data_IF_962966293670
#
_entry.id   IF_962966293670
#
_cell.length_a   1.000
_cell.length_b   1.000
_cell.length_c   1.000
_cell.angle_alpha   90.00
_cell.angle_beta   90.00
_cell.angle_gamma   90.00
#
_symmetry.space_group_name_H-M   'P 1'
#
loop_
_entity.id
_entity.type
_entity.pdbx_description
1 polymer ?
#
# COMPACT_ATOMS: atom_id res chain seq x y z
N UNK A 1 -5.51 24.98 34.39
CA UNK A 1 -4.95 23.30 34.69
C UNK A 1 -6.22 22.04 34.45
N UNK A 2 -7.46 22.22 34.71
CA UNK A 2 -8.35 21.54 34.20
C UNK A 2 -8.91 20.95 32.57
N UNK A 3 -8.59 22.12 31.34
CA UNK A 3 -8.77 21.66 30.41
C UNK A 3 -7.64 20.72 29.44
N UNK A 4 -6.13 21.27 30.29
CA UNK A 4 -5.50 19.86 29.79
C UNK A 4 -5.66 18.49 30.22
N UNK A 5 -6.40 18.29 30.78
CA UNK A 5 -6.69 16.85 31.38
C UNK A 5 -7.37 15.97 30.69
N UNK A 6 -9.07 17.66 30.83
CA UNK A 6 -9.52 16.87 29.71
C UNK A 6 -9.74 16.34 28.01
N UNK A 7 -8.78 17.23 27.40
CA UNK A 7 -8.16 17.47 26.32
C UNK A 7 -7.45 15.93 25.88
N UNK A 8 -6.37 15.56 27.15
CA UNK A 8 -5.53 14.71 26.88
C UNK A 8 -6.33 13.25 27.32
N UNK A 9 -7.37 13.28 28.08
CA UNK A 9 -8.39 11.71 28.04
C UNK A 9 -9.04 11.69 27.20
N UNK A 10 -9.77 12.68 26.62
CA UNK A 10 -10.67 12.74 25.58
C UNK A 10 -9.64 12.39 23.92
N UNK A 11 -8.58 12.64 24.19
CA UNK A 11 -7.41 11.96 23.48
C UNK A 11 -7.39 10.71 23.05
N UNK A 12 -6.90 10.47 24.29
CA UNK A 12 -6.94 8.95 25.04
C UNK A 12 -8.24 7.98 24.51
N UNK A 13 -9.30 8.24 25.20
CA UNK A 13 -10.73 8.17 24.92
C UNK A 13 -11.11 7.40 23.38
N UNK A 14 -10.74 8.63 22.45
CA UNK A 14 -11.48 8.65 21.32
C UNK A 14 -10.87 7.97 20.65
N UNK A 15 -9.33 8.04 20.74
CA UNK A 15 -8.44 7.27 19.89
C UNK A 15 -8.38 5.51 20.69
N UNK A 16 -8.90 5.19 21.76
CA UNK A 16 -9.60 3.54 22.28
C UNK A 16 -10.91 3.32 21.08
N UNK A 17 -11.74 4.33 21.71
CA UNK A 17 -12.82 4.16 20.63
C UNK A 17 -12.58 4.02 19.02
N UNK A 18 -11.78 4.73 18.57
CA UNK A 18 -11.49 4.58 17.04
C UNK A 18 -10.98 3.27 16.04
N UNK A 19 -9.68 2.92 17.60
CA UNK A 19 -9.33 1.29 17.18
C UNK A 19 -10.01 0.41 17.64
N UNK A 20 -11.15 0.65 18.51
CA UNK A 20 -11.96 -0.59 18.65
C UNK A 20 -13.05 -0.33 17.76
N UNK A 21 -13.70 0.54 17.05
CA UNK A 21 -14.07 0.36 15.77
C UNK A 21 -14.04 -0.35 14.63
N UNK A 22 -12.52 0.88 14.22
CA UNK A 22 -11.89 0.13 13.03
C UNK A 22 -11.70 -1.51 13.30
N UNK A 23 -11.05 -1.96 14.56
CA UNK A 23 -11.12 -3.73 14.55
C UNK A 23 -12.64 -4.52 14.92
N UNK A 24 -13.51 -4.18 15.50
CA UNK A 24 -14.76 -4.85 15.62
C UNK A 24 -15.78 -4.99 14.44
N UNK A 25 -15.65 -3.67 13.15
CA UNK A 25 -16.63 -4.14 12.04
C UNK A 25 -16.01 -4.59 11.24
N UNK A 26 -14.76 -4.61 10.88
CA UNK A 26 -15.03 -5.77 9.82
C UNK A 26 -14.60 -7.44 10.70
N UNK A 27 -14.64 -7.46 11.82
CA UNK A 27 -14.80 -8.81 12.78
C UNK A 27 -16.37 -9.09 12.44
N UNK A 28 -17.27 -7.85 12.62
CA UNK A 28 -18.49 -8.29 12.71
C UNK A 28 -18.97 -8.16 11.38
N UNK A 29 -18.63 -7.48 10.18
CA UNK A 29 -19.02 -8.07 9.03
C UNK A 29 -18.53 -9.21 8.82
N UNK A 30 -17.33 -9.58 9.20
CA UNK A 30 -16.60 -11.17 8.47
C UNK A 30 -17.58 -12.10 9.30
N UNK A 31 -17.97 -12.10 10.78
CA UNK A 31 -18.62 -12.95 11.45
C UNK A 31 -20.55 -13.16 10.77
N UNK A 32 -21.02 -12.02 10.10
CA UNK A 32 -22.36 -11.68 9.67
C UNK A 32 -22.07 -12.89 8.33
N UNK A 33 -21.29 -12.47 7.25
CA UNK A 33 -21.10 -13.16 6.42
C UNK A 33 -20.88 -14.69 6.49
N UNK A 34 -20.03 -14.77 7.69
CA UNK A 34 -19.58 -16.51 8.01
C UNK A 34 -21.90 -17.62 8.72
N UNK A 35 -21.76 -16.46 9.26
CA UNK A 35 -23.27 -17.04 9.82
C UNK A 35 -24.28 -16.96 8.27
N UNK A 36 -24.37 -16.33 7.70
CA UNK A 36 -25.10 -15.81 6.28
C UNK A 36 -25.18 -16.86 5.26
N UNK A 37 -23.83 -17.71 5.20
CA UNK A 37 -23.17 -19.00 4.53
C UNK A 37 -22.58 -20.34 4.65
N UNK A 38 -22.84 -21.19 5.63
CA UNK A 38 -22.80 -21.90 6.35
C UNK A 38 -22.06 -23.23 5.17
N UNK A 39 -22.63 -23.11 3.76
CA UNK A 39 -21.82 -23.73 2.80
C UNK A 39 -21.12 -23.61 2.39
N UNK A 40 -20.47 -22.73 2.97
CA UNK A 40 -19.24 -21.65 1.62
C UNK A 40 -17.98 -22.13 2.48
N UNK A 41 -17.76 -22.75 3.84
CA UNK A 41 -17.04 -22.37 4.93
C UNK A 41 -15.98 -23.96 4.86
N UNK A 42 -16.37 -24.74 4.42
CA UNK A 42 -15.45 -26.33 3.76
C UNK A 42 -14.73 -26.03 2.83
N UNK A 43 -14.73 -25.26 2.01
CA UNK A 43 -13.86 -25.09 0.66
C UNK A 43 -12.81 -24.02 0.67
N UNK A 44 -12.83 -23.12 1.70
CA UNK A 44 -12.40 -21.81 2.14
C UNK A 44 -10.96 -21.41 2.59
N UNK A 45 -9.75 -21.77 1.72
CA UNK A 45 -8.80 -21.27 2.31
C UNK A 45 -8.79 -20.26 2.48
N UNK A 46 -7.35 -19.97 3.01
CA UNK A 46 -6.89 -18.70 3.24
C UNK A 46 -6.37 -17.99 1.86
N UNK A 47 -5.91 -18.99 1.29
CA UNK A 47 -5.15 -18.53 -0.09
C UNK A 47 -7.05 -17.80 -0.84
N UNK A 48 -7.78 -18.37 -1.27
CA UNK A 48 -9.04 -17.55 -1.45
C UNK A 48 -9.23 -16.16 -0.51
N UNK A 49 -9.21 -16.19 0.66
CA UNK A 49 -9.25 -14.99 1.21
C UNK A 49 -8.36 -13.86 0.64
N UNK A 50 -7.23 -13.71 0.45
CA UNK A 50 -6.05 -13.11 -0.11
C UNK A 50 -6.53 -12.68 -1.74
N UNK A 51 -6.88 -13.94 -2.51
CA UNK A 51 -6.94 -13.20 -3.72
C UNK A 51 -8.49 -12.48 -3.78
N UNK A 52 -9.73 -12.57 -2.98
CA UNK A 52 -10.69 -11.80 -2.91
C UNK A 52 -10.34 -10.58 -2.73
N UNK A 53 -9.71 -10.72 -1.44
CA UNK A 53 -9.19 -9.23 -1.12
C UNK A 53 -8.19 -8.57 -2.10
N UNK A 54 -7.36 -9.02 -2.94
CA UNK A 54 -6.62 -8.70 -4.17
C UNK A 54 -7.59 -8.03 -5.32
N UNK A 55 -8.75 -9.14 -5.72
CA UNK A 55 -9.41 -8.24 -6.59
C UNK A 55 -10.51 -6.97 -6.46
N UNK A 56 -10.83 -7.12 -4.66
CA UNK A 56 -11.52 -5.62 -4.43
C UNK A 56 -10.83 -5.19 -4.08
N UNK A 57 -9.67 -4.71 -3.84
CA UNK A 57 -8.20 -4.28 -3.05
C UNK A 57 -8.94 -2.72 -3.93
N UNK A 58 -9.31 -2.10 -4.56
CA UNK A 58 -9.60 -0.16 -5.15
C UNK A 58 -11.02 -0.18 -4.28
N UNK A 59 -12.13 -1.14 -4.10
CA UNK A 59 -13.14 -0.99 -3.89
C UNK A 59 -12.55 -0.62 -1.85
N UNK A 60 -12.14 -2.13 -1.44
CA UNK A 60 -11.76 -2.00 0.25
C UNK A 60 -10.91 -0.45 0.23
N UNK A 61 -10.25 -0.15 -0.46
CA UNK A 61 -9.81 1.43 -0.20
C UNK A 61 -10.43 2.34 -0.07
N UNK A 62 -11.60 2.72 -1.26
CA UNK A 62 -12.55 3.46 -1.12
C UNK A 62 -13.56 3.32 0.15
N UNK A 63 -13.69 2.28 0.50
CA UNK A 63 -14.75 1.79 1.80
C UNK A 63 -13.74 2.30 2.80
N UNK A 64 -12.78 2.24 3.37
CA UNK A 64 -11.93 1.87 4.26
C UNK A 64 -11.10 3.36 4.62
N UNK A 65 -11.56 4.51 3.43
CA UNK A 65 -10.90 5.95 3.69
C UNK A 65 -12.46 6.86 3.84
N UNK A 66 -13.66 5.73 3.24
CA UNK A 66 -14.62 6.76 3.50
C UNK A 66 -14.95 6.75 5.00
N UNK A 67 -14.80 5.41 5.54
CA UNK A 67 -15.42 4.99 7.08
C UNK A 67 -13.86 5.91 7.53
N UNK A 68 -12.62 5.85 7.45
CA UNK A 68 -11.81 6.83 8.14
C UNK A 68 -11.93 8.49 7.87
N UNK A 69 -12.38 9.01 7.05
CA UNK A 69 -12.60 10.16 6.67
C UNK A 69 -13.93 10.51 8.01
N UNK A 70 -15.09 9.73 8.16
CA UNK A 70 -16.10 10.10 8.58
C UNK A 70 -15.34 9.91 10.06
N UNK A 71 -14.55 8.79 10.66
CA UNK A 71 -14.48 8.60 11.96
C UNK A 71 -12.98 9.73 12.36
N UNK A 72 -12.61 10.44 11.42
CA UNK A 72 -11.86 11.65 11.66
C UNK A 72 -12.34 12.97 11.79
N UNK A 73 -13.10 12.56 11.12
CA UNK A 73 -14.15 14.25 11.17
C UNK A 73 -15.39 14.25 13.23
N UNK A 74 -15.59 13.04 12.90
CA UNK A 74 -16.32 12.84 14.33
C UNK A 74 -15.38 13.05 15.41
N UNK A 75 -13.90 12.25 15.43
CA UNK A 75 -12.94 12.81 16.54
C UNK A 75 -12.89 14.37 16.30
N UNK A 76 -12.28 14.78 14.96
CA UNK A 76 -12.04 16.18 15.45
C UNK A 76 -13.01 17.11 15.90
N UNK A 77 -14.53 16.81 15.39
CA UNK A 77 -15.41 17.96 16.22
C UNK A 77 -15.37 17.29 17.70
N UNK A 78 -15.07 16.27 18.26
CA UNK A 78 -15.51 16.13 19.87
C UNK A 78 -14.10 16.34 20.29
N UNK A 79 -13.05 16.71 19.87
CA UNK A 79 -11.93 17.76 20.62
C UNK A 79 -12.22 18.87 20.13
N UNK A 80 -12.71 19.32 19.07
CA UNK A 80 -13.05 20.89 19.03
C UNK A 80 -13.57 21.41 20.34
N UNK A 81 -15.13 21.09 20.61
CA UNK A 81 -15.54 20.77 21.84
C UNK A 81 -14.94 21.05 23.33
N UNK A 82 -14.01 20.49 23.15
CA UNK A 82 -13.26 21.17 24.01
C UNK A 82 -12.61 22.07 24.16
N UNK A 83 -11.42 22.44 23.11
CA UNK A 83 -10.56 23.02 22.57
C UNK A 83 -11.46 24.56 22.75
N UNK A 84 -12.54 24.80 22.56
CA UNK A 84 -13.42 26.03 23.13
C UNK A 84 -13.19 26.29 24.27
N UNK A 85 -13.10 25.17 24.82
CA UNK A 85 -12.85 25.84 26.46
C UNK A 85 -11.66 26.27 26.86
N UNK A 86 -10.70 25.67 25.93
CA UNK A 86 -9.64 26.43 26.40
C UNK A 86 -9.25 27.87 26.36
N UNK A 87 -8.34 28.54 26.79
CA UNK A 87 -7.53 30.02 26.55
C UNK A 87 -7.20 30.25 25.22
N UNK A 88 -7.90 31.32 24.37
CA UNK A 88 -7.53 31.66 23.29
C UNK A 88 -6.25 31.27 22.18
N UNK A 89 -5.39 31.65 23.33
CA UNK A 89 -3.94 31.36 23.41
C UNK A 89 -3.10 29.84 23.12
N UNK A 90 -3.96 29.18 23.79
CA UNK A 90 -3.83 27.57 23.71
C UNK A 90 -4.33 26.74 22.67
N UNK A 91 -5.69 27.81 21.65
CA UNK A 91 -6.18 26.62 20.78
C UNK A 91 -5.70 26.48 19.55
N UNK A 92 -4.92 27.10 19.33
CA UNK A 92 -3.98 26.95 17.88
C UNK A 92 -3.34 25.89 18.55
N UNK A 93 -2.76 25.76 19.35
CA UNK A 93 -1.52 25.02 19.64
C UNK A 93 -2.54 23.41 19.30
N UNK A 94 -3.81 23.85 20.18
CA UNK A 94 -4.21 22.42 20.10
C UNK A 94 -4.71 22.01 19.11
N UNK A 95 -5.38 22.75 18.12
CA UNK A 95 -5.58 22.26 17.52
C UNK A 95 -4.85 21.87 16.18
N UNK A 96 -3.10 22.14 15.77
CA UNK A 96 -2.20 22.20 15.37
C UNK A 96 -1.96 20.82 16.32
N UNK A 97 -1.74 20.37 17.27
CA UNK A 97 -1.61 19.13 17.58
C UNK A 97 -2.67 17.50 16.98
N UNK A 98 -3.98 18.44 17.58
CA UNK A 98 -5.06 17.34 17.24
C UNK A 98 -4.49 17.23 15.64
N UNK A 99 -4.74 17.77 14.75
CA UNK A 99 -4.35 17.70 13.39
C UNK A 99 -3.25 17.01 12.68
N UNK A 100 -2.25 17.01 13.32
CA UNK A 100 -0.57 16.30 13.77
C UNK A 100 -1.01 14.91 14.16
N UNK A 101 -1.58 15.11 15.22
CA UNK A 101 -1.88 13.22 15.54
C UNK A 101 -2.36 12.58 14.98
N UNK A 102 -3.90 13.06 14.34
CA UNK A 102 -4.91 12.85 12.82
C UNK A 102 -3.90 12.21 11.90
N UNK A 103 -3.16 13.15 11.47
CA UNK A 103 -2.53 13.01 9.96
C UNK A 103 -1.29 11.58 10.48
N UNK A 104 -0.72 11.68 11.39
CA UNK A 104 -0.20 10.72 11.95
C UNK A 104 -0.74 9.42 12.21
N UNK A 105 -1.77 9.11 12.51
CA UNK A 105 -2.82 8.17 13.04
C UNK A 105 -3.09 6.98 11.47
N UNK A 106 -3.65 8.50 10.79
CA UNK A 106 -4.43 7.70 9.33
C UNK A 106 -2.86 7.59 8.13
N UNK A 107 -1.61 7.68 8.59
CA UNK A 107 -0.66 7.73 7.79
C UNK A 107 -0.61 6.17 8.27
N UNK A 108 0.03 5.93 9.62
CA UNK A 108 -0.03 4.60 10.19
C UNK A 108 -1.09 3.75 9.59
N UNK A 109 -2.09 3.79 9.80
CA UNK A 109 -3.59 3.21 9.45
C UNK A 109 -3.38 2.29 7.91
N UNK A 110 -2.75 3.69 7.21
CA UNK A 110 -2.58 3.37 5.96
C UNK A 110 -1.68 2.70 5.14
N UNK A 111 -0.02 2.73 6.00
CA UNK A 111 1.02 1.51 5.76
C UNK A 111 0.20 0.46 6.05
N UNK A 112 -0.52 0.57 7.25
CA UNK A 112 -1.04 -1.19 7.74
C UNK A 112 -1.68 -1.78 7.01
N UNK A 113 -2.89 -1.22 6.11
CA UNK A 113 -3.49 -1.68 5.14
C UNK A 113 -2.83 -2.14 3.88
N UNK A 114 -2.14 -1.16 3.54
CA UNK A 114 -1.43 -1.63 1.78
C UNK A 114 -0.51 -2.74 2.24
N UNK A 115 0.30 -2.38 3.55
CA UNK A 115 0.95 -3.71 3.88
C UNK A 115 0.26 -4.98 3.86
N UNK A 116 -0.53 -5.21 4.25
CA UNK A 116 -1.63 -6.50 4.75
C UNK A 116 -2.10 -6.85 3.24
N UNK A 117 -2.38 -5.71 2.26
CA UNK A 117 -2.82 -5.93 1.06
C UNK A 117 -1.78 -6.13 -0.03
N UNK A 118 -0.86 -6.37 0.09
CA UNK A 118 0.30 -6.37 -0.54
C UNK A 118 0.76 -7.57 -0.92
N UNK A 119 0.76 -8.11 -2.24
CA UNK A 119 0.83 -9.34 -2.65
C UNK A 119 2.35 -10.05 -2.05
N UNK A 120 2.40 -11.21 -1.33
CA UNK A 120 3.49 -11.91 -1.15
C UNK A 120 4.30 -12.50 -2.77
N UNK A 121 5.44 -11.78 -2.79
CA UNK A 121 6.12 -11.93 -3.90
C UNK A 121 7.22 -13.25 -4.03
N UNK A 122 7.37 -13.96 -4.77
CA UNK A 122 7.95 -15.15 -4.49
C UNK A 122 9.25 -15.92 -5.64
N UNK A 123 10.02 -16.83 -6.41
CA UNK A 123 10.30 -17.57 -6.89
C UNK A 123 11.26 -15.99 -7.63
N UNK A 124 12.09 -15.20 -7.21
CA UNK A 124 12.58 -13.80 -7.90
C UNK A 124 13.49 -14.14 -9.27
N UNK A 125 14.22 -15.60 -8.70
CA UNK A 125 15.45 -16.32 -9.54
C UNK A 125 14.46 -17.04 -10.80
N UNK A 126 13.18 -17.66 -10.70
CA UNK A 126 12.84 -17.55 -12.00
C UNK A 126 12.43 -16.18 -12.90
N UNK A 127 11.52 -15.62 -12.53
CA UNK A 127 10.85 -14.60 -12.96
C UNK A 127 11.92 -13.73 -13.34
N UNK A 128 13.14 -13.19 -13.02
CA UNK A 128 14.37 -12.47 -13.23
C UNK A 128 14.83 -13.46 -14.33
N UNK A 129 14.71 -14.53 -14.72
CA UNK A 129 15.27 -15.11 -15.44
C UNK A 129 14.39 -15.21 -16.90
N UNK A 130 13.18 -15.40 -16.82
CA UNK A 130 12.01 -15.29 -17.68
C UNK A 130 12.04 -13.76 -18.54
N UNK A 131 12.17 -12.69 -17.49
CA UNK A 131 11.91 -12.00 -18.32
C UNK A 131 13.08 -10.91 -18.10
N UNK A 132 14.14 -11.24 -18.57
CA UNK A 132 15.20 -10.35 -18.91
C UNK A 132 15.88 -9.82 -18.10
N UNK A 133 15.71 -9.93 -16.85
CA UNK A 133 16.53 -8.79 -15.27
C UNK A 133 18.12 -9.56 -15.48
N UNK A 134 18.91 -9.90 -14.02
CA UNK A 134 19.53 -9.89 -13.70
C UNK A 134 20.95 -8.99 -13.94
N UNK A 135 22.00 -8.74 -14.43
CA UNK A 135 22.96 -7.93 -14.42
C UNK A 135 23.18 -7.13 -15.28
N UNK A 136 23.13 -5.82 -14.85
CA UNK A 136 23.18 -4.91 -16.38
C UNK A 136 24.51 -3.78 -15.60
N UNK A 137 25.07 -3.67 -17.09
CA UNK A 137 26.06 -2.22 -16.71
C UNK A 137 25.31 -0.79 -17.32
N UNK A 138 25.07 0.74 -16.62
CA UNK A 138 24.71 1.68 -17.51
C UNK A 138 25.96 2.88 -16.48
N UNK A 139 26.44 2.96 -17.74
CA UNK A 139 27.65 4.83 -17.38
C UNK A 139 28.65 4.43 -16.61
N UNK A 140 28.63 2.69 -16.24
CA UNK A 140 29.74 2.11 -15.59
C UNK A 140 29.51 1.74 -14.78
N UNK A 141 28.44 1.78 -13.60
CA UNK A 141 28.14 1.29 -12.97
C UNK A 141 27.13 0.22 -12.97
N UNK A 142 27.70 -1.23 -12.25
CA UNK A 142 26.39 -2.69 -12.69
C UNK A 142 25.52 -2.19 -11.36
N UNK A 143 24.05 -2.95 -12.56
CA UNK A 143 23.11 -2.97 -11.65
C UNK A 143 22.67 -4.25 -11.28
N UNK A 144 21.80 -4.82 -10.29
CA UNK A 144 21.40 -6.19 -10.75
C UNK A 144 19.72 -5.77 -10.74
N UNK A 145 19.05 -6.53 -11.69
CA UNK A 145 17.83 -6.26 -12.05
C UNK A 145 16.80 -7.30 -11.11
N UNK A 146 16.36 -7.47 -10.04
CA UNK A 146 15.61 -8.87 -9.83
C UNK A 146 14.20 -8.69 -10.20
N UNK A 147 13.24 -9.63 -10.42
CA UNK A 147 11.94 -9.70 -10.85
C UNK A 147 11.53 -11.37 -9.58
N UNK A 148 10.73 -10.58 -9.32
CA UNK A 148 9.56 -11.40 -8.61
C UNK A 148 7.94 -11.63 -9.05
N UNK A 149 7.23 -12.70 -8.49
CA UNK A 149 5.98 -12.79 -9.13
C UNK A 149 4.74 -13.29 -7.96
N UNK A 150 4.00 -12.60 -8.23
CA UNK A 150 3.08 -12.84 -7.21
C UNK A 150 2.20 -14.11 -6.63
N UNK A 151 2.27 -14.68 -8.37
CA UNK A 151 1.50 -15.91 -8.53
C UNK A 151 0.32 -15.26 -9.45
N UNK A 152 -0.20 -16.39 -10.80
CA UNK A 152 -0.96 -16.09 -11.82
C UNK A 152 -2.49 -16.20 -11.08
N UNK A 153 -3.64 -15.46 -11.17
CA UNK A 153 -5.09 -15.39 -10.78
C UNK A 153 -5.83 -16.02 -12.20
N UNK A 154 -6.97 -16.30 -12.10
CA UNK A 154 -7.86 -17.41 -12.79
C UNK A 154 -8.16 -16.71 -14.50
N UNK A 155 -7.54 -15.41 -14.45
CA UNK A 155 -7.57 -14.71 -15.63
C UNK A 155 -6.36 -14.44 -15.97
N UNK A 156 -4.88 -15.17 -15.61
CA UNK A 156 -4.03 -15.49 -16.13
C UNK A 156 -3.16 -13.93 -16.00
N UNK A 157 -3.46 -13.06 -14.97
CA UNK A 157 -2.73 -11.60 -15.00
C UNK A 157 -1.94 -12.00 -13.78
N UNK A 158 -0.35 -11.81 -13.64
CA UNK A 158 0.06 -11.45 -12.53
C UNK A 158 1.19 -10.25 -12.29
N UNK A 159 0.97 -10.06 -10.88
CA UNK A 159 1.52 -8.80 -10.78
C UNK A 159 3.27 -9.13 -10.23
N UNK A 160 4.10 -8.38 -10.35
CA UNK A 160 5.37 -8.70 -10.92
C UNK A 160 6.00 -7.33 -9.82
N UNK A 161 6.71 -7.65 -9.21
CA UNK A 161 8.05 -6.86 -8.14
C UNK A 161 9.06 -7.08 -8.87
N UNK A 162 9.62 -5.68 -9.64
CA UNK A 162 10.86 -5.51 -9.94
C UNK A 162 11.63 -4.56 -9.09
N UNK A 163 13.12 -4.99 -8.93
CA UNK A 163 13.85 -4.47 -7.64
C UNK A 163 14.99 -3.86 -8.16
N UNK A 164 15.92 -2.99 -8.56
CA UNK A 164 16.98 -2.40 -9.15
C UNK A 164 17.87 -2.18 -7.78
N UNK A 165 19.12 -3.30 -7.92
CA UNK A 165 20.26 -3.11 -6.79
C UNK A 165 21.25 -1.92 -7.01
N UNK A 166 22.27 -1.83 -6.29
CA UNK A 166 23.21 -1.25 -6.91
C UNK A 166 24.68 -2.17 -6.65
N UNK A 167 25.93 -1.97 -7.21
CA UNK A 167 26.79 -2.71 -6.91
C UNK A 167 27.11 -3.26 -5.53
N UNK A 168 26.66 -2.53 -3.95
CA UNK A 168 26.54 -2.73 -2.59
C UNK A 168 25.54 -3.26 -2.83
N UNK A 169 24.44 -3.73 -3.28
CA UNK A 169 23.35 -4.85 -2.89
C UNK A 169 22.14 -3.87 -2.37
N UNK A 170 22.19 -2.56 -2.22
CA UNK A 170 21.39 -1.47 -2.01
C UNK A 170 20.20 -1.26 -3.00
N UNK A 171 18.93 -1.61 -2.68
CA UNK A 171 17.96 -1.48 -3.75
C UNK A 171 17.88 0.44 -4.05
N UNK A 172 17.72 0.76 -5.09
CA UNK A 172 17.53 2.03 -5.64
C UNK A 172 16.44 2.38 -5.93
N UNK A 173 16.01 1.42 -6.70
CA UNK A 173 14.08 1.79 -7.22
C UNK A 173 13.57 0.11 -6.87
N UNK A 174 12.65 0.42 -6.60
CA UNK A 174 11.38 -0.69 -6.71
C UNK A 174 10.46 -0.21 -7.76
N UNK A 175 9.51 -1.38 -8.24
CA UNK A 175 8.19 -0.89 -9.48
C UNK A 175 7.49 -2.30 -9.11
N UNK A 176 5.98 -2.22 -9.27
CA UNK A 176 4.96 -3.11 -9.11
C UNK A 176 4.34 -2.90 -10.69
N UNK A 177 4.16 -4.02 -11.14
CA UNK A 177 3.29 -3.56 -12.41
C UNK A 177 2.63 -5.34 -12.95
N UNK A 178 1.71 -5.54 -13.37
CA UNK A 178 1.00 -6.44 -13.79
C UNK A 178 1.20 -7.14 -15.61
N UNK A 179 1.38 -8.63 -15.59
CA UNK A 179 1.80 -8.99 -16.94
C UNK A 179 0.14 -10.01 -16.91
N UNK A 180 0.09 -10.49 -18.29
CA UNK A 180 -0.78 -11.06 -18.67
C UNK A 180 -0.35 -12.59 -19.60
N UNK A 181 0.08 -13.65 -19.08
CA UNK A 181 0.61 -14.83 -19.39
C UNK A 181 -0.07 -14.89 -20.88
N UNK A 182 0.14 -15.47 -21.54
CA UNK A 182 0.21 -15.65 -23.49
C UNK A 182 -0.56 -14.27 -23.92
N UNK A 183 -0.36 -13.33 -23.70
CA UNK A 183 -0.76 -11.80 -24.56
C UNK A 183 0.18 -11.90 -25.29
N UNK A 184 -0.11 -11.16 -26.67
CA UNK A 184 0.58 -10.66 -27.82
C UNK A 184 2.08 -9.41 -27.72
N UNK A 185 1.95 -9.09 -26.64
CA UNK A 185 2.95 -8.24 -25.58
C UNK A 185 4.09 -8.62 -25.25
N UNK A 186 5.41 -8.10 -25.73
CA UNK A 186 7.01 -8.39 -25.45
C UNK A 186 6.62 -7.97 -23.69
N UNK A 187 6.91 -9.45 -23.15
CA UNK A 187 6.70 -9.66 -21.29
C UNK A 187 8.27 -9.47 -21.06
N UNK A 188 9.11 -9.47 -21.78
CA UNK A 188 10.13 -9.25 -21.22
C UNK A 188 11.16 -7.78 -21.30
N UNK A 189 11.69 -7.65 -20.47
CA UNK A 189 12.60 -6.21 -20.41
C UNK A 189 13.44 -6.14 -21.45
N UNK A 190 13.10 -4.68 -22.34
CA UNK A 190 13.80 -4.36 -23.04
C UNK A 190 15.29 -3.58 -22.45
N UNK A 191 15.85 -3.60 -23.00
CA UNK A 191 17.05 -2.69 -22.79
C UNK A 191 17.48 -1.39 -23.59
N UNK A 192 18.18 0.06 -23.04
CA UNK A 192 18.71 0.82 -23.97
C UNK A 192 19.66 1.00 -23.35
N UNK A 193 20.44 2.15 -23.51
CA UNK A 193 21.84 2.55 -23.24
C UNK A 193 21.86 3.51 -21.85
N UNK A 194 20.40 4.34 -21.35
CA UNK A 194 20.53 4.53 -20.86
C UNK A 194 19.01 4.69 -20.04
N UNK A 195 18.20 3.85 -20.32
CA UNK A 195 16.37 2.99 -19.81
C UNK A 195 16.39 1.42 -19.83
N UNK A 196 15.11 1.13 -19.54
CA UNK A 196 14.92 -0.28 -20.04
C UNK A 196 13.23 -0.02 -20.06
N UNK A 197 12.67 -0.17 -20.84
CA UNK A 197 10.86 -0.79 -20.79
C UNK A 197 10.74 -1.86 -20.93
N UNK A 198 9.27 -2.09 -20.12
CA UNK A 198 8.57 -3.17 -19.69
C UNK A 198 7.02 -2.77 -20.05
N UNK A 199 6.11 -3.73 -20.28
CA UNK A 199 5.24 -3.93 -20.29
C UNK A 199 4.08 -3.67 -18.82
N UNK A 200 2.86 -3.28 -19.23
CA UNK A 200 2.17 -2.74 -17.55
C UNK A 200 1.25 -3.41 -18.22
N UNK A 201 0.07 -4.80 -17.64
CA UNK A 201 -1.09 -4.81 -18.33
C UNK A 201 -2.14 -4.22 -17.61
N UNK A 202 -1.66 -3.92 -16.71
CA UNK A 202 -2.65 -3.24 -15.09
C UNK A 202 -3.42 -2.02 -15.67
N UNK A 203 -2.97 -1.18 -16.36
CA UNK A 203 -3.48 0.12 -17.06
C UNK A 203 -4.29 0.04 -17.75
N UNK A 204 -5.84 1.10 -18.28
CA UNK A 204 -6.65 0.67 -19.02
C UNK A 204 -6.11 0.67 -20.48
N UNK A 205 -5.43 1.56 -20.71
CA UNK A 205 -3.84 1.43 -21.91
C UNK A 205 -2.94 0.57 -21.42
N UNK A 206 -2.55 -0.65 -22.31
CA UNK A 206 -1.45 -1.41 -22.33
C UNK A 206 -0.13 -0.87 -23.22
N UNK A 207 0.56 -0.13 -22.38
CA UNK A 207 1.44 0.98 -22.52
C UNK A 207 2.73 0.40 -22.62
N UNK A 208 3.72 0.57 -22.95
CA UNK A 208 5.04 0.52 -22.61
C UNK A 208 5.58 1.13 -21.33
N UNK A 209 6.22 0.98 -20.22
CA UNK A 209 6.64 1.99 -19.24
C UNK A 209 8.39 2.21 -19.78
N UNK A 210 8.87 2.99 -19.24
CA UNK A 210 10.25 3.33 -19.47
C UNK A 210 10.79 3.52 -18.05
N UNK A 211 11.85 3.00 -18.00
CA UNK A 211 12.48 3.18 -16.62
C UNK A 211 14.18 3.45 -16.74
N UNK A 212 14.12 5.08 -16.28
CA UNK A 212 15.45 5.68 -16.56
C UNK A 212 16.70 5.16 -15.56
N UNK A 213 17.63 4.80 -16.02
CA UNK A 213 18.99 4.25 -15.80
C UNK A 213 20.46 5.63 -15.79
N UNK A 214 20.82 5.29 -14.80
CA UNK A 214 20.92 4.74 -13.59
C UNK A 214 19.31 5.94 -12.95
N UNK A 215 18.73 4.96 -11.80
CA UNK A 215 17.64 5.29 -11.52
C UNK A 215 17.51 6.84 -10.86
N UNK A 216 17.06 7.33 -11.12
CA UNK A 216 16.96 9.13 -10.43
C UNK A 216 16.53 8.63 -8.80
N UNK A 217 17.26 10.18 -8.29
CA UNK A 217 17.03 10.48 -6.71
C UNK A 217 15.75 10.69 -6.21
N UNK A 218 14.73 10.90 -6.71
CA UNK A 218 13.28 10.78 -6.66
C UNK A 218 12.91 9.10 -6.30
N UNK A 219 12.95 8.23 -7.45
CA UNK A 219 12.77 6.85 -7.52
C UNK A 219 13.56 5.79 -5.71
N UNK A 220 14.57 6.51 -5.68
CA UNK A 220 15.13 5.90 -4.54
C UNK A 220 14.53 6.59 -3.36
N UNK A 221 13.93 8.15 -3.01
CA UNK A 221 13.18 8.36 -2.38
C UNK A 221 11.60 7.72 -2.29
N UNK A 222 10.91 7.78 -3.27
CA UNK A 222 9.47 6.56 -3.55
C UNK A 222 9.94 5.72 -2.58
N UNK A 223 10.95 4.80 -3.23
CA UNK A 223 10.84 3.37 -2.99
C UNK A 223 10.94 3.05 -1.08
N UNK A 224 11.53 3.90 -0.74
CA UNK A 224 11.74 3.85 1.30
C UNK A 224 10.49 4.82 1.79
N UNK A 225 9.43 5.23 1.42
CA UNK A 225 8.42 6.00 1.52
C UNK A 225 7.49 4.57 1.08
N UNK A 226 6.59 3.90 2.28
CA UNK A 226 5.84 2.81 1.85
C UNK A 226 4.53 2.98 1.32
N UNK A 227 3.81 4.31 1.32
CA UNK A 227 2.74 4.47 0.56
C UNK A 227 2.79 5.56 -0.58
N UNK A 228 4.24 5.78 -0.81
CA UNK A 228 4.64 6.45 -2.22
C UNK A 228 4.69 5.39 -3.48
N UNK A 229 5.34 4.28 -2.75
CA UNK A 229 5.54 3.05 -3.93
C UNK A 229 4.80 2.24 -4.68
#
# INVERSE_FOLDING_TARGET
>A
MPVSRAYFTQLLLGTLYAVLFLSLVPLVLAAAMLVLSYAWLSEWSMAHWKAALHEHRAAIYWVTAAIMGGALGLFYHALDRIIALAKPSWQAAYQTMTVLYMLLMSYGLAILLVSALTPSYHQCDMYTRQLNGGERQYRGQQFHIELCGAGSDASRHEQIRLRIYDEHGRWRAVRYFTIRWASDFPLMLEYSADHFSYFDAGEQDDFARVMPMPPPLGDWLITHIPLLR
#
